data_IF_967369858022
#
_entry.id   IF_967369858022
#
_cell.length_a   1.000
_cell.length_b   1.000
_cell.length_c   1.000
_cell.angle_alpha   90.00
_cell.angle_beta   90.00
_cell.angle_gamma   90.00
#
_symmetry.space_group_name_H-M   'P 1'
#
loop_
_entity.id
_entity.type
_entity.pdbx_description
1 polymer ?
#
# COMPACT_ATOMS: atom_id res chain seq x y z
N UNK A 1 -10.07 -8.52 -9.96
CA UNK A 1 -9.01 -10.15 -8.88
C UNK A 1 -9.47 -10.41 -10.61
N UNK A 2 -8.54 -11.30 -10.76
CA UNK A 2 -8.30 -12.28 -11.68
C UNK A 2 -7.91 -13.96 -11.28
N UNK A 3 -8.60 -15.11 -12.13
CA UNK A 3 -8.63 -16.22 -11.77
C UNK A 3 -7.43 -16.21 -12.71
N UNK A 4 -6.39 -16.85 -12.18
CA UNK A 4 -5.22 -16.88 -13.28
C UNK A 4 -4.65 -18.17 -13.59
N UNK A 5 -4.74 -18.88 -12.60
CA UNK A 5 -4.30 -20.26 -12.18
C UNK A 5 -5.53 -21.32 -11.88
N UNK A 6 -5.27 -22.88 -11.86
CA UNK A 6 -5.67 -23.49 -11.51
C UNK A 6 -5.14 -24.99 -10.64
N UNK A 7 -5.45 -25.29 -10.45
CA UNK A 7 -5.05 -26.77 -9.70
C UNK A 7 -5.39 -28.22 -10.57
N UNK A 8 -4.03 -28.34 -10.94
CA UNK A 8 -4.57 -29.52 -12.21
C UNK A 8 -2.92 -30.47 -12.23
N UNK A 9 -3.54 -31.76 -12.41
CA UNK A 9 -2.17 -32.82 -12.30
C UNK A 9 -0.98 -32.44 -10.83
N UNK A 10 -1.47 -32.23 -9.67
CA UNK A 10 -0.56 -32.03 -8.41
C UNK A 10 -0.03 -30.65 -8.42
N UNK A 11 -0.10 -30.04 -9.65
CA UNK A 11 0.58 -28.08 -10.01
C UNK A 11 -0.36 -27.45 -9.97
N UNK A 12 0.01 -25.89 -9.89
CA UNK A 12 -0.59 -24.77 -10.44
C UNK A 12 -0.03 -24.51 -11.84
N UNK A 13 -1.66 -24.40 -12.51
CA UNK A 13 -1.16 -24.26 -13.88
C UNK A 13 -1.99 -22.95 -14.23
N UNK A 14 -1.63 -22.36 -15.31
CA UNK A 14 -2.07 -21.16 -15.84
C UNK A 14 -3.27 -21.65 -16.73
N UNK A 15 -4.43 -20.65 -16.45
CA UNK A 15 -5.68 -21.23 -17.47
C UNK A 15 -5.21 -20.58 -18.81
N UNK A 16 -5.90 -21.17 -19.68
CA UNK A 16 -5.61 -21.22 -21.25
C UNK A 16 -5.57 -19.41 -21.36
N UNK A 17 -6.78 -19.18 -21.01
CA UNK A 17 -6.98 -17.20 -21.26
C UNK A 17 -5.38 -16.54 -21.45
N UNK A 18 -4.72 -16.88 -20.32
CA UNK A 18 -3.54 -16.33 -19.85
C UNK A 18 -2.27 -16.76 -20.52
N UNK A 19 -2.43 -18.08 -21.13
CA UNK A 19 -1.28 -19.12 -21.55
C UNK A 19 -0.36 -18.25 -22.44
N UNK A 20 -0.94 -17.14 -23.21
CA UNK A 20 0.01 -15.99 -23.84
C UNK A 20 1.28 -14.92 -22.93
N UNK A 21 0.82 -15.08 -21.53
CA UNK A 21 1.33 -14.22 -20.89
C UNK A 21 2.97 -14.61 -20.52
N UNK A 22 3.14 -16.37 -21.17
CA UNK A 22 4.42 -16.63 -21.16
C UNK A 22 5.16 -16.85 -19.10
N UNK A 23 3.67 -16.60 -18.02
CA UNK A 23 3.64 -16.41 -16.83
C UNK A 23 3.98 -18.35 -16.29
N UNK A 24 4.88 -18.79 -15.54
CA UNK A 24 4.66 -20.01 -14.65
C UNK A 24 4.91 -19.92 -13.45
N UNK A 25 3.67 -20.59 -12.74
CA UNK A 25 3.78 -20.77 -10.99
C UNK A 25 4.87 -21.39 -10.62
N UNK A 26 5.95 -20.71 -10.67
CA UNK A 26 7.21 -21.85 -10.38
C UNK A 26 7.98 -20.30 -9.76
N UNK A 27 8.18 -19.94 -8.68
CA UNK A 27 8.41 -19.21 -7.61
C UNK A 27 9.72 -19.25 -7.02
N UNK A 28 10.64 -18.77 -6.76
CA UNK A 28 11.70 -19.30 -6.11
C UNK A 28 12.05 -18.49 -5.17
N UNK A 29 11.76 -16.76 -5.26
CA UNK A 29 11.32 -16.12 -4.24
C UNK A 29 10.17 -15.00 -4.43
N UNK A 30 9.79 -14.49 -3.42
CA UNK A 30 8.98 -13.21 -3.40
C UNK A 30 8.90 -12.08 -5.13
N UNK A 31 10.58 -11.79 -5.02
CA UNK A 31 10.51 -11.08 -6.11
C UNK A 31 10.00 -11.82 -7.50
N UNK A 32 10.28 -12.80 -7.88
CA UNK A 32 9.84 -13.57 -8.87
C UNK A 32 8.43 -13.70 -8.86
N UNK A 33 7.90 -13.51 -7.83
CA UNK A 33 6.11 -13.64 -7.78
C UNK A 33 6.29 -12.76 -8.16
N UNK A 34 6.18 -11.55 -7.43
CA UNK A 34 5.61 -10.03 -8.14
C UNK A 34 6.24 -10.02 -9.00
N UNK A 35 7.22 -9.73 -9.99
CA UNK A 35 7.64 -9.34 -11.22
C UNK A 35 6.43 -10.51 -12.05
N UNK A 36 6.19 -11.91 -12.08
CA UNK A 36 4.87 -12.72 -12.53
C UNK A 36 3.83 -11.92 -12.20
N UNK A 37 3.21 -11.23 -11.15
CA UNK A 37 2.07 -10.51 -10.67
C UNK A 37 1.84 -9.33 -11.88
N UNK A 38 3.58 -8.48 -11.88
CA UNK A 38 3.43 -7.41 -13.20
C UNK A 38 3.03 -7.76 -14.27
N UNK A 39 3.27 -9.07 -14.80
CA UNK A 39 3.81 -9.52 -15.84
C UNK A 39 2.26 -9.97 -16.59
N UNK A 40 1.48 -10.66 -15.15
CA UNK A 40 -0.11 -10.50 -15.61
C UNK A 40 -0.80 -9.23 -15.69
N UNK A 41 -0.59 -8.28 -14.55
CA UNK A 41 -0.97 -7.56 -14.60
C UNK A 41 -1.17 -6.08 -16.14
N UNK A 42 0.58 -6.56 -16.74
CA UNK A 42 0.02 -5.85 -18.02
C UNK A 42 -1.01 -7.04 -18.91
N UNK A 43 -0.66 -7.88 -19.05
CA UNK A 43 -1.48 -8.85 -19.96
C UNK A 43 -3.02 -8.66 -19.71
N UNK A 44 -3.33 -8.50 -18.73
CA UNK A 44 -4.95 -8.02 -18.46
C UNK A 44 -5.30 -7.09 -18.85
N UNK A 45 -4.41 -5.86 -18.48
CA UNK A 45 -4.43 -4.32 -19.26
C UNK A 45 -4.39 -4.20 -20.63
N UNK A 46 -3.29 -5.17 -21.85
CA UNK A 46 -3.41 -5.09 -23.04
C UNK A 46 -4.01 -6.06 -23.40
N UNK A 47 -5.11 -6.78 -23.08
CA UNK A 47 -5.64 -7.77 -23.54
C UNK A 47 -7.26 -7.98 -23.23
N UNK A 48 -8.01 -6.56 -22.19
CA UNK A 48 -9.12 -6.35 -21.81
C UNK A 48 -9.80 -6.94 -21.18
N UNK A 49 -9.02 -7.98 -20.11
CA UNK A 49 -9.79 -9.42 -19.25
C UNK A 49 -10.46 -8.79 -18.64
N UNK A 50 -11.90 -9.40 -18.73
CA UNK A 50 -12.60 -9.11 -17.82
C UNK A 50 -12.45 -9.40 -16.02
N UNK A 51 -12.57 -8.71 -15.26
CA UNK A 51 -12.03 -8.71 -13.93
C UNK A 51 -13.31 -9.10 -13.04
N UNK A 52 -12.90 -9.77 -11.68
CA UNK A 52 -14.03 -9.71 -10.50
C UNK A 52 -13.66 -8.82 -9.70
N UNK A 53 -14.40 -7.25 -10.10
CA UNK A 53 -14.62 -6.18 -9.38
C UNK A 53 -14.95 -6.41 -8.16
N UNK A 54 -13.93 -5.71 -7.01
CA UNK A 54 -14.37 -5.30 -5.81
C UNK A 54 -14.05 -3.89 -5.53
N UNK A 55 -15.06 -3.43 -4.37
CA UNK A 55 -14.69 -2.00 -3.91
C UNK A 55 -14.27 -2.09 -2.14
N UNK A 56 -13.65 -1.67 -1.65
CA UNK A 56 -13.07 -1.35 -0.23
C UNK A 56 -13.85 -0.84 0.30
N UNK A 57 -13.95 -1.10 1.57
CA UNK A 57 -15.24 -0.54 2.65
C UNK A 57 -14.13 0.90 3.26
N UNK A 58 -14.85 1.19 4.09
CA UNK A 58 -13.87 2.78 5.10
C UNK A 58 -12.62 2.03 5.90
N UNK A 59 -13.03 1.16 5.82
CA UNK A 59 -11.50 0.58 6.66
C UNK A 59 -10.02 0.47 5.78
N UNK A 60 -10.59 0.13 4.35
CA UNK A 60 -9.57 -0.07 2.99
C UNK A 60 -9.84 -1.87 2.52
N UNK A 61 -10.58 -2.34 3.42
CA UNK A 61 -10.78 -3.89 2.93
C UNK A 61 -11.50 -3.97 2.09
N UNK A 62 -11.10 -5.50 1.08
CA UNK A 62 -12.26 -5.93 0.35
C UNK A 62 -12.18 -7.32 0.48
N UNK A 63 -13.56 -8.27 0.66
CA UNK A 63 -13.22 -9.18 0.62
C UNK A 63 -14.22 -10.40 -0.38
N UNK A 64 -13.88 -11.27 -1.00
CA UNK A 64 -14.18 -12.21 -1.86
C UNK A 64 -14.68 -13.63 -1.40
N UNK A 65 -15.65 -13.88 -1.50
CA UNK A 65 -16.32 -15.41 -0.76
C UNK A 65 -16.14 -16.36 -2.12
N UNK A 66 -16.84 -17.76 -1.84
CA UNK A 66 -16.98 -18.79 -2.55
C UNK A 66 -15.89 -18.86 -3.68
N UNK A 67 -14.57 -18.67 -3.17
CA UNK A 67 -13.33 -18.96 -4.03
C UNK A 67 -13.20 -20.19 -4.76
N UNK A 68 -13.31 -20.58 -5.85
CA UNK A 68 -12.73 -21.97 -6.24
C UNK A 68 -11.43 -21.93 -5.87
N UNK A 69 -10.92 -23.25 -5.67
CA UNK A 69 -9.00 -23.51 -5.64
C UNK A 69 -8.29 -22.97 -6.63
N UNK A 70 -7.41 -22.08 -6.72
CA UNK A 70 -7.28 -20.99 -7.36
C UNK A 70 -6.10 -20.25 -7.45
N UNK A 71 -5.38 -20.00 -8.29
CA UNK A 71 -4.49 -19.04 -8.34
C UNK A 71 -4.65 -17.94 -8.47
N UNK A 72 -5.28 -16.39 -7.70
CA UNK A 72 -5.51 -15.09 -8.30
C UNK A 72 -4.49 -13.88 -8.13
N UNK A 73 -4.69 -13.01 -8.90
CA UNK A 73 -4.25 -11.86 -9.44
C UNK A 73 -4.94 -10.62 -9.00
N UNK A 74 -4.82 -9.90 -8.11
CA UNK A 74 -4.96 -9.29 -7.25
C UNK A 74 -4.27 -7.10 -7.82
N UNK A 75 -5.46 -6.59 -9.00
CA UNK A 75 -4.86 -5.46 -9.93
C UNK A 75 -5.45 -4.31 -8.81
N UNK A 76 -5.35 -3.30 -8.73
CA UNK A 76 -6.16 -2.16 -8.56
C UNK A 76 -5.99 -1.36 -9.52
N UNK A 77 -7.14 -1.45 -9.83
CA UNK A 77 -7.76 -0.47 -11.16
C UNK A 77 -7.86 1.09 -10.80
N UNK A 78 -8.19 1.32 -9.76
CA UNK A 78 -8.21 2.73 -9.80
C UNK A 78 -7.15 3.53 -8.25
N UNK A 79 -6.54 4.57 -8.96
CA UNK A 79 -5.68 4.82 -7.66
C UNK A 79 -6.44 5.75 -6.96
N UNK A 80 -5.71 5.59 -5.36
CA UNK A 80 -7.25 6.34 -3.92
C UNK A 80 -5.97 7.97 -4.05
N UNK A 81 -6.67 8.68 -4.00
CA UNK A 81 -6.30 10.24 -3.40
C UNK A 81 -6.03 10.55 -1.79
N UNK A 82 -5.28 11.08 -1.58
CA UNK A 82 -5.42 11.36 0.09
C UNK A 82 -4.43 12.13 0.36
N UNK A 83 -4.99 13.67 0.46
CA UNK A 83 -3.99 14.58 0.26
C UNK A 83 -3.63 15.16 -0.48
N UNK A 84 -2.47 15.07 -0.63
CA UNK A 84 -1.24 15.20 -1.65
C UNK A 84 -0.59 13.70 -1.58
N UNK A 85 -0.58 12.82 -1.54
CA UNK A 85 -0.57 11.50 -2.04
C UNK A 85 -1.62 10.63 -2.61
N UNK A 86 -0.74 9.83 -3.53
CA UNK A 86 -1.45 8.80 -4.53
C UNK A 86 -0.90 7.59 -4.04
N UNK A 87 -2.22 7.01 -3.53
CA UNK A 87 -2.09 5.74 -3.16
C UNK A 87 -2.53 4.45 -4.04
N UNK A 88 -1.52 3.49 -4.54
CA UNK A 88 -1.63 2.73 -5.60
C UNK A 88 -1.08 1.15 -4.81
N UNK A 89 -1.56 0.03 -4.55
CA UNK A 89 -1.01 -1.21 -4.44
C UNK A 89 -0.45 -1.57 -5.63
N UNK A 90 0.47 -2.54 -5.37
CA UNK A 90 1.25 -3.00 -6.52
C UNK A 90 0.35 -4.49 -6.82
N UNK A 91 0.31 -5.09 -8.20
CA UNK A 91 0.09 -5.81 -8.44
C UNK A 91 0.55 -7.55 -7.35
N UNK A 92 -0.27 -8.38 -7.24
CA UNK A 92 0.13 -9.69 -6.72
C UNK A 92 -0.75 -10.82 -6.36
N UNK A 93 0.01 -11.74 -6.30
CA UNK A 93 -0.69 -13.25 -6.63
C UNK A 93 -1.01 -13.91 -5.47
N UNK A 94 -1.97 -14.26 -5.09
CA UNK A 94 -2.86 -15.14 -3.92
C UNK A 94 -3.36 -16.76 -4.37
N UNK A 95 -2.56 -17.24 -3.49
CA UNK A 95 -3.59 -19.07 -3.96
C UNK A 95 -4.14 -19.57 -2.97
N UNK A 96 -6.10 -19.83 -3.19
CA UNK A 96 -6.55 -20.68 -2.76
C UNK A 96 -6.54 -21.66 -2.73
N UNK A 97 -6.68 -22.97 -1.84
CA UNK A 97 -6.29 -22.29 -0.94
C UNK A 97 -4.60 -21.67 -0.06
N UNK A 98 -4.12 -20.97 0.56
CA UNK A 98 -2.72 -20.55 0.60
C UNK A 98 -2.05 -21.98 1.52
N UNK A 99 -0.47 -21.88 1.21
CA UNK A 99 0.52 -22.56 2.12
C UNK A 99 1.24 -22.38 2.48
N UNK A 100 1.32 -22.10 4.26
CA UNK A 100 2.20 -21.22 4.60
C UNK A 100 2.79 -22.28 5.73
N UNK A 101 3.96 -22.96 5.63
CA UNK A 101 4.71 -23.38 6.45
C UNK A 101 3.95 -25.30 6.51
N UNK A 102 3.41 -25.64 5.36
CA UNK A 102 2.71 -26.79 5.26
C UNK A 102 1.06 -27.02 5.82
N UNK A 103 0.77 -25.92 6.23
CA UNK A 103 -0.58 -25.75 6.59
C UNK A 103 -1.43 -25.21 5.02
N UNK A 104 -2.44 -26.02 5.30
CA UNK A 104 -3.58 -25.31 3.98
C UNK A 104 -4.84 -24.22 4.54
N UNK A 105 -4.47 -23.23 4.35
CA UNK A 105 -5.78 -22.24 5.03
C UNK A 105 -6.55 -21.68 3.82
N UNK A 106 -7.78 -21.98 4.40
CA UNK A 106 -8.57 -21.20 2.55
C UNK A 106 -9.59 -19.69 3.15
N UNK A 107 -9.25 -19.32 4.46
CA UNK A 107 -9.46 -18.38 4.78
C UNK A 107 -8.33 -17.22 4.63
N UNK A 108 -7.41 -16.88 3.45
CA UNK A 108 -6.24 -16.20 3.08
C UNK A 108 -6.80 -15.06 3.54
N UNK A 109 -6.05 -13.97 4.09
CA UNK A 109 -5.76 -12.76 4.46
C UNK A 109 -4.56 -11.97 3.83
N UNK A 110 -4.69 -10.88 2.97
CA UNK A 110 -3.42 -10.50 2.38
C UNK A 110 -3.22 -8.91 2.76
N UNK A 111 -1.76 -8.28 2.88
CA UNK A 111 -1.95 -6.66 2.81
C UNK A 111 -1.37 -7.05 2.06
N UNK A 112 -1.68 -5.99 0.65
CA UNK A 112 -1.02 -5.33 -0.42
C UNK A 112 0.17 -4.38 -0.22
N UNK A 113 1.67 -4.37 -0.81
CA UNK A 113 2.40 -3.43 -1.11
C UNK A 113 1.43 -2.60 -1.43
N UNK A 114 1.91 -1.22 -1.42
CA UNK A 114 2.03 0.10 -1.88
C UNK A 114 2.85 0.83 -2.34
N UNK A 115 2.59 1.95 -3.22
CA UNK A 115 3.78 2.79 -3.41
C UNK A 115 2.49 4.43 -2.88
N UNK A 116 3.57 4.92 -2.36
CA UNK A 116 3.03 6.76 -2.11
C UNK A 116 3.54 7.40 -3.20
N UNK A 117 3.24 8.28 -3.79
CA UNK A 117 3.36 8.76 -4.90
C UNK A 117 3.78 10.34 -4.54
N UNK A 118 4.32 11.75 -4.32
CA UNK A 118 3.53 12.81 -3.94
C UNK A 118 3.13 13.53 -5.11
N UNK A 119 2.10 14.32 -5.40
CA UNK A 119 1.41 14.87 -6.45
C UNK A 119 2.49 16.09 -6.29
N UNK A 120 3.53 16.43 -7.64
CA UNK A 120 4.17 17.43 -7.76
C UNK A 120 3.26 18.54 -7.62
N UNK A 121 4.09 19.81 -6.86
CA UNK A 121 3.04 20.98 -6.89
C UNK A 121 2.67 21.64 -8.15
N UNK A 122 1.12 21.79 -8.60
CA UNK A 122 0.95 22.48 -9.84
C UNK A 122 1.60 24.05 -9.45
N UNK A 123 2.28 24.10 -10.50
CA UNK A 123 3.15 25.35 -10.57
C UNK A 123 2.12 25.92 -11.63
N UNK A 124 1.06 26.51 -10.98
CA UNK A 124 0.25 27.88 -11.61
C UNK A 124 1.52 28.78 -12.21
N UNK A 125 1.07 28.41 -13.57
CA UNK A 125 1.76 29.69 -14.34
C UNK A 125 0.93 30.92 -14.33
N UNK A 126 0.83 31.83 -13.95
CA UNK A 126 0.21 33.05 -13.81
C UNK A 126 0.44 33.79 -14.45
N UNK A 127 0.32 34.10 -15.54
CA UNK A 127 0.93 34.85 -16.66
C UNK A 127 1.45 36.36 -15.91
N UNK A 128 2.43 37.08 -16.46
CA UNK A 128 2.82 38.18 -15.64
C UNK A 128 1.81 39.36 -15.61
N UNK A 129 1.43 39.84 -14.56
CA UNK A 129 0.87 41.07 -14.53
C UNK A 129 1.61 42.19 -14.97
N UNK A 130 1.18 43.10 -15.58
CA UNK A 130 1.98 44.21 -16.09
C UNK A 130 1.95 45.29 -14.70
N UNK A 131 3.15 45.64 -14.58
CA UNK A 131 3.60 46.91 -13.40
C UNK A 131 2.80 48.37 -14.03
N UNK A 132 2.37 48.65 -13.40
CA UNK A 132 2.00 50.41 -13.49
C UNK A 132 2.22 50.96 -11.66
N UNK A 133 3.19 52.01 -11.68
CA UNK A 133 3.09 52.36 -10.26
C UNK A 133 1.56 52.99 -9.48
N UNK A 134 1.50 53.02 -8.73
CA UNK A 134 0.76 54.22 -7.65
C UNK A 134 1.04 53.66 -5.75
N UNK A 135 1.57 54.55 -5.45
CA UNK A 135 2.28 54.77 -4.15
C UNK A 135 0.64 55.03 -3.10
N UNK A 136 0.80 54.71 -2.37
CA UNK A 136 0.79 55.22 -0.82
C UNK A 136 0.89 54.28 0.61
N UNK A 137 1.41 54.66 1.95
CA UNK A 137 1.60 54.10 2.74
C UNK A 137 0.60 53.66 3.57
N UNK A 138 0.53 52.20 4.30
CA UNK A 138 -0.15 52.25 5.51
C UNK A 138 0.48 50.72 6.13
N UNK A 139 0.41 50.65 7.56
CA UNK A 139 1.63 50.00 8.39
C UNK A 139 0.49 48.67 8.57
N UNK A 140 0.81 47.10 8.11
CA UNK A 140 0.61 46.57 9.36
C UNK A 140 1.43 45.55 9.10
N UNK A 141 1.91 45.04 10.38
CA UNK A 141 2.60 43.39 10.16
C UNK A 141 1.73 42.73 10.39
N UNK A 142 1.34 41.88 9.97
CA UNK A 142 1.08 40.48 10.56
C UNK A 142 2.41 39.66 11.31
N UNK A 143 2.93 39.84 12.29
CA UNK A 143 2.85 38.93 13.24
C UNK A 143 2.93 37.35 12.90
N UNK A 144 3.69 36.53 12.39
CA UNK A 144 3.51 35.22 12.59
C UNK A 144 4.52 34.34 13.51
N UNK A 145 3.78 34.42 14.83
CA UNK A 145 3.86 33.48 16.18
C UNK A 145 2.67 33.00 16.43
N UNK A 146 2.31 31.68 16.40
CA UNK A 146 3.34 30.49 17.01
C UNK A 146 2.51 29.05 16.62
N UNK A 147 2.80 28.07 16.83
CA UNK A 147 2.22 27.17 16.70
C UNK A 147 3.39 25.50 17.17
N UNK A 148 4.49 25.56 17.19
CA UNK A 148 5.47 24.32 17.35
C UNK A 148 5.68 24.26 19.16
N UNK A 149 4.76 23.97 19.23
CA UNK A 149 5.18 23.57 21.04
C UNK A 149 5.61 22.09 21.16
N UNK A 150 6.49 21.97 20.48
CA UNK A 150 7.06 20.19 20.84
C UNK A 150 7.71 20.55 22.00
N UNK A 151 7.31 20.53 23.42
CA UNK A 151 7.68 20.87 24.38
C UNK A 151 9.02 19.86 24.62
N UNK A 152 10.20 19.99 24.53
CA UNK A 152 11.53 19.35 24.93
C UNK A 152 11.45 18.72 26.68
N UNK A 153 10.47 19.61 27.38
CA UNK A 153 10.74 18.89 28.97
C UNK A 153 9.71 17.61 28.79
N UNK A 154 8.62 17.44 27.81
CA UNK A 154 8.13 16.33 27.23
C UNK A 154 9.01 15.02 27.27
N UNK A 155 9.88 15.45 26.31
CA UNK A 155 10.70 14.48 25.90
C UNK A 155 11.72 13.29 27.07
N UNK A 156 12.07 14.58 27.99
CA UNK A 156 13.06 14.33 28.94
C UNK A 156 12.12 13.73 30.11
N UNK A 157 10.83 13.66 30.38
CA UNK A 157 10.09 13.13 31.49
C UNK A 157 10.12 11.89 31.46
N UNK A 158 9.61 11.32 29.61
CA UNK A 158 9.86 10.02 29.21
C UNK A 158 10.65 9.11 29.55
N UNK A 159 12.12 9.68 29.49
CA UNK A 159 13.13 8.75 29.51
C UNK A 159 13.61 8.84 31.06
N UNK A 160 12.99 9.60 32.21
CA UNK A 160 13.06 9.24 33.41
C UNK A 160 12.39 8.41 33.86
N UNK A 161 11.28 8.23 33.32
CA UNK A 161 10.14 7.09 34.01
C UNK A 161 10.80 5.76 33.82
N UNK A 162 11.62 5.41 32.82
CA UNK A 162 12.31 4.29 32.31
C UNK A 162 13.72 3.71 33.42
N UNK A 163 14.02 4.50 33.80
CA UNK A 163 14.86 4.21 34.45
C UNK A 163 14.50 4.35 36.22
N UNK A 164 13.47 4.49 36.47
CA UNK A 164 12.60 4.47 37.65
C UNK A 164 12.26 3.00 37.28
N UNK A 165 11.54 2.87 37.06
CA UNK A 165 11.10 0.91 36.74
C UNK A 165 12.41 -0.04 37.03
N UNK A 166 13.56 0.69 35.97
CA UNK A 166 14.57 -1.03 35.68
C UNK A 166 14.90 -0.68 37.21
N UNK A 167 15.42 0.33 38.28
CA UNK A 167 15.47 0.36 39.24
C UNK A 167 14.53 -0.51 40.45
N UNK A 168 13.46 -0.12 40.33
CA UNK A 168 12.48 -1.13 40.67
C UNK A 168 12.37 -2.49 40.90
N UNK A 169 12.42 -2.72 39.46
CA UNK A 169 12.92 -4.31 38.81
C UNK A 169 13.96 -4.70 39.05
N UNK A 170 15.31 -4.40 39.69
CA UNK A 170 16.75 -4.87 40.27
C UNK A 170 16.01 -5.21 41.42
N UNK A 171 15.24 -3.81 42.50
CA UNK A 171 15.19 -4.17 43.56
C UNK A 171 14.66 -5.55 44.12
N UNK A 172 13.49 -5.37 43.55
CA UNK A 172 12.61 -7.15 43.65
C UNK A 172 13.53 -8.72 43.00
N UNK A 173 14.91 -8.50 42.80
CA UNK A 173 15.11 -9.85 42.51
C UNK A 173 16.32 -10.07 43.16
N UNK A 174 16.31 -9.13 44.28
CA UNK A 174 17.58 -8.90 45.60
C UNK A 174 16.49 -9.07 46.97
N UNK A 175 15.44 -9.37 46.97
CA UNK A 175 14.95 -9.66 48.23
C UNK A 175 13.93 -11.44 48.57
#
# INVERSE_FOLDING_TARGET
>A
MYQVGTYKNNSWALVSEFAKSGVIFDFDDSSAQAEAAKKLEKYVQDNNIKEMSGKTNSDGEVMYRDLEKGVYLFVQTQKTQISNQVYQSEPFIITVPGNYGGQIIWNVTAEPKFKNESIPPITTNTPPVSEEPSGDNSSRTPNVKTGDDTNVIMWLSLMGISLIIFSICKRKVHK
#
